data_IF_830796126621
#
_entry.id   IF_830796126621
#
_cell.length_a   1.000
_cell.length_b   1.000
_cell.length_c   1.000
_cell.angle_alpha   90.00
_cell.angle_beta   90.00
_cell.angle_gamma   90.00
#
_symmetry.space_group_name_H-M   'P 1'
#
loop_
_entity.id
_entity.type
_entity.pdbx_description
1 polymer ?
#
# COMPACT_ATOMS: atom_id res chain seq x y z
N UNK A 1 -39.51 100.36 52.74
CA UNK A 1 -38.48 99.88 51.87
C UNK A 1 -37.44 98.59 53.03
N UNK A 2 -38.02 97.74 51.95
CA UNK A 2 -37.08 96.31 52.57
C UNK A 2 -37.77 94.81 51.33
N UNK A 3 -37.05 94.30 50.95
CA UNK A 3 -35.89 93.74 50.73
C UNK A 3 -35.10 92.95 50.18
N UNK A 4 -34.30 93.11 49.38
CA UNK A 4 -33.53 91.58 48.23
C UNK A 4 -34.01 90.72 49.08
N UNK A 5 -34.82 89.77 47.85
CA UNK A 5 -34.24 88.57 47.59
C UNK A 5 -34.80 87.42 46.40
N UNK A 6 -34.16 87.80 44.97
CA UNK A 6 -34.98 87.57 43.90
C UNK A 6 -33.60 86.63 42.85
N UNK A 7 -32.84 86.41 43.22
CA UNK A 7 -31.44 85.70 42.25
C UNK A 7 -30.80 84.61 42.57
N UNK A 8 -31.21 83.66 44.03
CA UNK A 8 -30.25 82.61 43.97
C UNK A 8 -30.59 81.30 43.49
N UNK A 9 -31.89 81.26 43.50
CA UNK A 9 -32.78 79.86 43.51
C UNK A 9 -32.74 78.88 41.51
N UNK A 10 -32.11 80.43 40.12
CA UNK A 10 -32.39 80.16 39.13
C UNK A 10 -30.69 79.21 38.91
N UNK A 11 -30.02 79.94 39.46
CA UNK A 11 -28.26 79.50 39.71
C UNK A 11 -28.52 78.04 40.13
N UNK A 12 -28.77 77.65 40.72
CA UNK A 12 -28.81 76.43 41.44
C UNK A 12 -29.09 75.32 40.75
N UNK A 13 -30.43 75.62 39.49
CA UNK A 13 -30.68 74.37 38.83
C UNK A 13 -29.80 74.07 37.82
N UNK A 14 -29.84 75.47 36.70
CA UNK A 14 -28.42 75.59 36.05
C UNK A 14 -27.13 74.94 35.87
N UNK A 15 -26.40 75.17 37.32
CA UNK A 15 -25.51 74.67 37.62
C UNK A 15 -25.45 73.34 38.04
N UNK A 16 -26.83 72.43 38.72
CA UNK A 16 -26.78 71.18 38.58
C UNK A 16 -26.66 70.34 37.36
N UNK A 17 -27.36 71.81 36.25
CA UNK A 17 -27.34 70.60 34.89
C UNK A 17 -25.85 70.84 34.50
N UNK A 18 -25.40 71.68 34.41
CA UNK A 18 -23.93 71.69 33.89
C UNK A 18 -23.04 70.72 34.65
N UNK A 19 -23.27 70.29 36.03
CA UNK A 19 -22.23 69.60 36.61
C UNK A 19 -22.59 67.77 36.37
N UNK A 20 -23.90 67.99 35.55
CA UNK A 20 -23.84 66.77 34.94
C UNK A 20 -23.81 66.49 33.73
N UNK A 21 -23.54 67.61 32.86
CA UNK A 21 -23.02 67.31 32.01
C UNK A 21 -21.36 67.17 31.43
N UNK A 22 -21.25 67.76 32.64
CA UNK A 22 -19.56 67.52 32.86
C UNK A 22 -18.88 66.32 33.25
N UNK A 23 -20.17 65.77 34.70
CA UNK A 23 -19.66 64.15 34.71
C UNK A 23 -20.02 63.15 33.68
N UNK A 24 -20.68 63.99 32.50
CA UNK A 24 -21.21 62.48 31.34
C UNK A 24 -19.78 62.67 30.37
N UNK A 25 -19.35 64.07 30.17
CA UNK A 25 -18.32 64.51 29.58
C UNK A 25 -17.22 63.86 30.03
N UNK A 26 -16.90 63.65 31.21
CA UNK A 26 -15.73 63.50 31.76
C UNK A 26 -15.47 61.75 31.88
N UNK A 27 -16.68 61.04 31.74
CA UNK A 27 -17.41 59.52 31.87
C UNK A 27 -17.03 59.14 30.41
N UNK A 28 -17.07 59.87 28.87
CA UNK A 28 -17.14 60.05 27.58
C UNK A 28 -15.26 60.30 27.57
N UNK A 29 -14.74 61.05 28.02
CA UNK A 29 -13.31 60.84 27.60
C UNK A 29 -12.38 60.18 28.05
N UNK A 30 -12.90 59.53 29.57
CA UNK A 30 -12.52 58.14 30.31
C UNK A 30 -12.38 56.79 29.44
N UNK A 31 -13.70 56.76 28.61
CA UNK A 31 -14.06 55.82 27.64
C UNK A 31 -12.81 55.96 26.80
N UNK A 32 -13.23 56.59 25.70
CA UNK A 32 -12.14 57.42 24.38
C UNK A 32 -10.66 57.22 24.82
N UNK A 33 -10.39 57.51 26.06
CA UNK A 33 -9.12 56.93 26.11
C UNK A 33 -8.71 55.24 26.60
N UNK A 34 -10.02 54.81 27.53
CA UNK A 34 -9.48 52.82 27.10
C UNK A 34 -10.04 52.74 25.70
N UNK A 35 -10.87 53.18 24.94
CA UNK A 35 -10.93 52.73 23.43
C UNK A 35 -9.83 52.80 23.12
N UNK A 36 -8.73 53.85 23.04
CA UNK A 36 -7.92 54.02 22.89
C UNK A 36 -6.37 53.24 22.58
N UNK A 37 -6.65 52.67 24.16
CA UNK A 37 -5.74 52.08 24.66
C UNK A 37 -5.97 50.43 24.27
N UNK A 38 -7.21 49.80 24.33
CA UNK A 38 -7.56 48.70 23.56
C UNK A 38 -7.31 48.78 22.33
N UNK A 39 -7.72 49.70 21.43
CA UNK A 39 -6.88 49.52 19.81
C UNK A 39 -5.80 49.47 19.79
N UNK A 40 -5.20 49.99 20.47
CA UNK A 40 -3.02 50.10 20.38
C UNK A 40 -3.12 48.00 20.88
N UNK A 41 -3.91 47.82 21.99
CA UNK A 41 -3.25 46.76 22.29
C UNK A 41 -4.43 45.12 21.42
N UNK A 42 -4.95 45.38 20.90
CA UNK A 42 -5.72 44.62 19.55
C UNK A 42 -4.78 44.83 18.23
N UNK A 43 -4.01 46.31 17.57
CA UNK A 43 -2.87 46.02 17.13
C UNK A 43 -1.57 45.54 17.08
N UNK A 44 -1.47 45.65 18.44
CA UNK A 44 0.23 44.54 18.66
C UNK A 44 -0.30 42.97 18.97
N UNK A 45 -1.49 42.50 19.25
CA UNK A 45 -1.98 41.42 19.19
C UNK A 45 -2.01 40.76 17.33
N UNK A 46 -2.40 41.53 16.56
CA UNK A 46 -2.56 40.91 15.77
C UNK A 46 -1.33 40.89 14.66
N UNK A 47 -0.20 41.97 14.84
CA UNK A 47 0.83 42.33 14.44
C UNK A 47 1.66 40.69 15.10
N UNK A 48 1.39 40.51 16.31
CA UNK A 48 1.76 38.74 17.28
C UNK A 48 1.44 37.70 16.21
N UNK A 49 0.21 37.73 16.23
CA UNK A 49 -0.45 36.55 15.32
C UNK A 49 0.56 36.26 13.71
N UNK A 50 0.14 37.52 13.01
CA UNK A 50 0.81 37.40 11.87
C UNK A 50 2.33 37.07 11.73
N UNK A 51 2.80 37.30 12.73
CA UNK A 51 4.27 36.92 13.26
C UNK A 51 4.25 35.54 13.31
N UNK A 52 3.45 35.08 14.18
CA UNK A 52 3.34 33.67 14.63
C UNK A 52 2.94 32.51 13.48
N UNK A 53 1.90 33.21 12.57
CA UNK A 53 1.70 32.63 11.68
C UNK A 53 2.75 32.14 10.65
N UNK A 54 3.63 33.28 10.03
CA UNK A 54 4.68 32.95 9.12
C UNK A 54 5.64 31.87 9.73
N UNK A 55 6.43 32.07 11.16
CA UNK A 55 7.10 31.25 11.84
C UNK A 55 6.56 29.43 11.51
N UNK A 56 5.36 29.22 12.06
CA UNK A 56 4.41 28.22 12.14
C UNK A 56 4.74 27.82 10.23
N UNK A 57 4.30 28.78 9.72
CA UNK A 57 4.49 28.66 8.14
C UNK A 57 6.01 27.43 8.17
N UNK A 58 7.12 28.29 8.06
CA UNK A 58 8.68 28.66 8.05
C UNK A 58 9.18 26.96 8.88
N UNK A 59 8.55 26.68 10.30
CA UNK A 59 8.78 25.61 10.89
C UNK A 59 7.91 24.49 9.93
N UNK A 60 6.72 24.39 9.40
CA UNK A 60 5.95 23.27 8.62
C UNK A 60 6.97 22.74 7.21
N UNK A 61 7.73 23.95 6.67
CA UNK A 61 8.19 24.34 5.54
C UNK A 61 9.99 23.14 5.82
N UNK A 62 10.29 23.27 6.75
CA UNK A 62 11.38 23.19 7.40
C UNK A 62 11.34 21.37 7.68
N UNK A 63 10.02 21.23 8.79
CA UNK A 63 9.42 19.79 8.65
C UNK A 63 9.89 19.25 7.52
N UNK A 64 9.15 19.42 6.76
CA UNK A 64 9.22 18.98 5.20
C UNK A 64 9.80 18.54 4.39
N UNK A 65 10.92 19.77 4.43
CA UNK A 65 12.25 19.37 4.06
C UNK A 65 12.74 18.18 4.57
N UNK A 66 13.06 18.05 5.89
CA UNK A 66 13.91 16.97 6.67
C UNK A 66 13.36 15.69 6.33
N UNK A 67 11.88 15.48 6.66
CA UNK A 67 11.09 14.49 5.87
C UNK A 67 11.72 13.97 4.57
N UNK A 68 11.80 14.84 3.96
CA UNK A 68 12.34 14.12 2.20
C UNK A 68 13.62 13.82 2.32
N UNK A 69 14.24 14.70 3.10
CA UNK A 69 16.19 13.95 3.10
C UNK A 69 16.08 12.26 4.26
N UNK A 70 15.60 12.34 4.77
CA UNK A 70 15.74 11.39 5.15
C UNK A 70 14.90 10.50 4.52
N UNK A 71 13.91 10.32 3.74
CA UNK A 71 13.07 9.42 2.95
C UNK A 71 14.18 8.82 1.55
N UNK A 72 15.19 10.12 1.08
CA UNK A 72 15.86 9.92 -0.14
C UNK A 72 16.99 8.80 1.02
N UNK A 73 17.66 9.12 2.09
CA UNK A 73 18.59 8.55 3.05
C UNK A 73 18.14 7.21 2.81
N UNK A 74 16.71 6.37 3.32
CA UNK A 74 16.43 5.52 3.48
C UNK A 74 15.95 4.72 2.43
N UNK A 75 15.59 4.85 1.21
CA UNK A 75 15.69 4.78 0.13
C UNK A 75 16.94 4.19 -0.17
N UNK A 76 18.38 5.00 -0.16
CA UNK A 76 19.62 4.74 -0.84
C UNK A 76 19.70 3.13 0.25
N UNK A 77 19.90 3.72 1.75
CA UNK A 77 20.11 2.28 2.40
C UNK A 77 18.95 1.06 1.99
N UNK A 78 18.32 0.99 1.88
CA UNK A 78 17.13 -0.07 1.37
C UNK A 78 17.45 -0.88 0.04
N UNK A 79 18.37 0.21 -0.79
CA UNK A 79 18.79 -0.24 -1.94
C UNK A 79 20.30 -1.28 -1.93
N UNK A 80 20.97 -0.56 -0.80
CA UNK A 80 22.32 -1.20 -0.36
C UNK A 80 22.37 -2.58 0.12
N UNK A 81 21.00 -2.99 1.26
CA UNK A 81 20.68 -3.54 2.05
C UNK A 81 20.17 -4.79 0.96
N UNK A 82 19.80 -4.53 0.31
CA UNK A 82 19.44 -5.31 -0.93
C UNK A 82 20.33 -6.08 -1.91
N UNK A 83 21.24 -5.15 -1.81
CA UNK A 83 22.35 -5.34 -2.78
C UNK A 83 23.63 -6.34 -1.73
N UNK A 84 23.46 -5.97 -0.49
CA UNK A 84 24.27 -7.43 0.32
C UNK A 84 23.30 -8.31 0.69
N UNK A 85 21.92 -8.08 0.56
CA UNK A 85 21.30 -9.67 0.90
C UNK A 85 21.57 -10.64 -0.58
N UNK A 86 21.27 -9.94 -1.78
CA UNK A 86 21.96 -10.59 -2.81
C UNK A 86 23.23 -11.37 -3.20
N UNK A 87 24.08 -10.33 -2.54
CA UNK A 87 25.74 -10.97 -2.16
C UNK A 87 26.08 -12.32 -1.43
N UNK A 88 25.14 -11.52 -0.39
CA UNK A 88 25.17 -13.10 0.61
C UNK A 88 24.42 -14.12 0.18
N UNK A 89 23.26 -14.14 -0.53
CA UNK A 89 22.59 -15.42 -0.81
C UNK A 89 23.69 -15.92 -2.48
N UNK A 90 23.97 -15.07 -3.05
CA UNK A 90 25.58 -15.66 -4.34
C UNK A 90 26.39 -15.92 -3.82
N UNK A 91 27.03 -16.03 -2.26
CA UNK A 91 28.10 -16.09 -1.81
C UNK A 91 27.77 -17.72 -0.75
N UNK A 92 26.76 -17.49 -0.24
CA UNK A 92 26.05 -18.91 0.30
C UNK A 92 25.50 -19.90 -0.78
N UNK A 93 25.16 -19.81 -1.74
CA UNK A 93 24.87 -20.47 -3.15
C UNK A 93 26.11 -21.09 -3.09
N UNK A 94 27.26 -20.26 -3.47
CA UNK A 94 28.80 -20.36 -4.02
C UNK A 94 29.00 -21.42 -3.31
N UNK A 95 28.70 -21.42 -1.53
CA UNK A 95 29.36 -22.63 -0.80
C UNK A 95 28.71 -24.18 -0.59
N UNK A 96 27.20 -23.65 -0.82
CA UNK A 96 26.93 -25.03 -0.82
C UNK A 96 26.91 -25.66 -2.28
N UNK A 97 27.28 -24.99 -3.23
CA UNK A 97 27.62 -25.96 -4.60
C UNK A 97 28.97 -26.31 -4.75
N UNK A 98 29.49 -25.99 -3.75
CA UNK A 98 31.54 -26.15 -3.47
C UNK A 98 31.04 -27.67 -2.58
N UNK A 99 30.37 -28.02 -1.48
CA UNK A 99 30.34 -29.02 -0.65
C UNK A 99 28.69 -29.95 -1.22
N UNK A 100 28.41 -30.04 -2.37
CA UNK A 100 27.43 -31.20 -2.71
C UNK A 100 27.43 -32.26 -3.78
N UNK A 101 28.88 -31.72 -4.73
CA UNK A 101 28.81 -32.68 -5.71
C UNK A 101 29.71 -33.76 -5.92
N UNK A 102 29.68 -34.87 -5.03
CA UNK A 102 29.77 -36.30 -6.17
C UNK A 102 28.47 -37.02 -6.02
N UNK A 103 28.04 -35.95 -7.57
CA UNK A 103 26.61 -36.87 -8.56
C UNK A 103 26.84 -36.60 -9.74
N UNK A 104 26.83 -37.21 -10.35
CA UNK A 104 26.96 -37.51 -11.98
C UNK A 104 24.90 -36.76 -12.21
N UNK A 105 25.17 -35.89 -12.26
CA UNK A 105 24.10 -35.15 -13.53
C UNK A 105 24.69 -34.24 -14.82
N UNK A 106 25.28 -35.13 -15.51
CA UNK A 106 26.12 -34.24 -16.98
C UNK A 106 25.19 -33.21 -17.59
N UNK A 107 25.21 -32.66 -16.87
CA UNK A 107 24.95 -31.08 -17.73
C UNK A 107 25.66 -30.30 -16.90
N UNK A 108 26.80 -30.08 -17.28
CA UNK A 108 28.27 -29.81 -16.56
C UNK A 108 27.94 -28.04 -15.93
N UNK A 109 29.00 -27.88 -14.81
CA UNK A 109 28.42 -26.68 -14.46
C UNK A 109 30.04 -26.12 -14.98
N UNK A 110 30.76 -26.95 -15.43
CA UNK A 110 31.90 -26.68 -16.56
C UNK A 110 31.26 -26.28 -18.02
N UNK A 111 30.20 -26.66 -18.20
CA UNK A 111 29.54 -26.30 -19.77
C UNK A 111 29.36 -24.95 -19.65
N UNK A 112 28.67 -24.77 -18.50
CA UNK A 112 28.59 -23.26 -18.04
C UNK A 112 29.20 -22.22 -17.95
N UNK A 113 30.23 -23.03 -17.27
CA UNK A 113 31.41 -21.97 -16.97
C UNK A 113 32.22 -21.31 -18.31
N UNK A 114 32.22 -22.91 -19.23
CA UNK A 114 33.12 -23.02 -20.42
C UNK A 114 32.50 -21.89 -21.45
N UNK A 115 31.19 -22.17 -21.72
CA UNK A 115 30.68 -21.05 -22.76
C UNK A 115 30.01 -19.84 -22.09
N UNK A 116 30.93 -19.41 -21.02
CA UNK A 116 30.48 -17.55 -20.50
C UNK A 116 31.62 -16.90 -21.11
N UNK A 117 32.66 -17.67 -21.47
CA UNK A 117 33.97 -16.21 -21.96
C UNK A 117 33.78 -16.61 -23.64
N UNK A 118 32.43 -17.38 -24.29
CA UNK A 118 32.16 -16.38 -25.39
C UNK A 118 31.12 -15.67 -25.19
N UNK A 119 30.85 -15.02 -26.04
CA UNK A 119 29.44 -14.10 -26.91
C UNK A 119 28.35 -15.01 -26.45
N UNK A 120 27.57 -15.20 -25.22
CA UNK A 120 26.61 -16.18 -25.56
C UNK A 120 25.65 -15.68 -26.28
N UNK A 121 25.45 -15.61 -27.38
CA UNK A 121 24.14 -14.90 -28.20
C UNK A 121 23.40 -16.20 -27.78
N UNK A 122 21.95 -15.90 -26.40
CA UNK A 122 21.31 -16.89 -25.84
C UNK A 122 20.18 -16.52 -27.02
N UNK A 123 19.86 -17.75 -27.73
CA UNK A 123 19.31 -18.02 -28.75
C UNK A 123 17.49 -18.99 -28.14
N UNK A 124 16.59 -18.69 -28.34
CA UNK A 124 15.06 -18.99 -28.25
C UNK A 124 15.42 -20.31 -28.48
N UNK A 125 15.54 -20.37 -30.10
CA UNK A 125 15.90 -21.99 -30.44
C UNK A 125 17.74 -23.31 -29.70
N UNK A 126 17.07 -24.41 -29.22
CA UNK A 126 15.68 -24.84 -29.85
C UNK A 126 14.76 -24.82 -28.64
N UNK A 127 13.58 -24.81 -28.95
CA UNK A 127 12.62 -24.56 -28.01
C UNK A 127 12.40 -25.86 -26.79
N UNK A 128 13.32 -25.91 -26.35
CA UNK A 128 12.69 -27.13 -25.39
C UNK A 128 12.91 -26.75 -23.73
N UNK A 129 11.28 -27.48 -22.77
CA UNK A 129 11.55 -27.21 -21.65
C UNK A 129 12.62 -27.13 -20.69
N UNK A 130 13.53 -27.92 -21.12
CA UNK A 130 14.43 -28.47 -20.14
C UNK A 130 15.72 -27.10 -19.81
N UNK A 131 16.02 -26.79 -20.94
CA UNK A 131 16.91 -25.82 -21.48
C UNK A 131 16.27 -24.63 -21.42
N UNK A 132 15.33 -24.02 -21.36
CA UNK A 132 14.73 -23.00 -20.86
C UNK A 132 14.06 -22.60 -19.49
N UNK A 133 13.78 -23.29 -18.94
CA UNK A 133 13.75 -23.48 -17.30
C UNK A 133 15.23 -23.70 -17.08
N UNK A 134 16.14 -24.32 -17.43
CA UNK A 134 17.45 -24.01 -16.79
C UNK A 134 17.84 -22.68 -17.75
N UNK A 135 17.91 -21.76 -18.34
CA UNK A 135 17.76 -20.12 -18.51
C UNK A 135 17.14 -19.23 -17.56
N UNK A 136 15.85 -20.34 -17.36
CA UNK A 136 14.68 -18.96 -15.89
C UNK A 136 15.74 -18.90 -15.17
N UNK A 137 16.30 -20.19 -14.41
CA UNK A 137 16.72 -20.71 -13.36
C UNK A 137 17.98 -19.65 -13.11
N UNK A 138 18.77 -19.99 -13.96
CA UNK A 138 20.50 -19.30 -14.02
C UNK A 138 20.33 -18.25 -14.51
N UNK A 139 19.94 -17.82 -15.67
CA UNK A 139 20.63 -16.68 -16.79
C UNK A 139 18.87 -15.42 -16.70
N UNK A 140 18.22 -15.43 -15.52
CA UNK A 140 16.61 -14.53 -15.77
C UNK A 140 16.75 -13.78 -16.38
N UNK A 141 18.14 -12.57 -16.71
CA UNK A 141 17.91 -11.42 -17.13
C UNK A 141 17.80 -11.60 -18.96
N UNK A 142 18.54 -12.55 -18.89
CA UNK A 142 19.04 -13.22 -20.55
C UNK A 142 17.26 -13.82 -21.36
N UNK A 143 16.65 -14.51 -20.40
CA UNK A 143 15.76 -15.37 -20.43
C UNK A 143 14.48 -14.27 -21.15
N UNK A 144 14.63 -13.03 -20.13
CA UNK A 144 13.28 -11.84 -20.43
C UNK A 144 13.79 -11.23 -21.52
N UNK A 145 14.66 -11.09 -22.44
CA UNK A 145 15.24 -10.64 -23.42
C UNK A 145 14.97 -11.62 -24.76
N UNK A 146 14.36 -13.00 -24.73
CA UNK A 146 13.80 -13.69 -25.65
C UNK A 146 12.98 -13.04 -26.47
N UNK A 147 12.52 -12.99 -27.48
CA UNK A 147 11.67 -12.61 -28.26
C UNK A 147 10.51 -12.43 -28.49
N UNK A 148 9.62 -11.78 -27.42
CA UNK A 148 8.24 -12.03 -26.78
C UNK A 148 6.97 -12.61 -28.07
N UNK A 149 7.49 -12.20 -29.41
CA UNK A 149 6.39 -12.88 -30.55
C UNK A 149 6.79 -14.21 -30.63
N UNK A 150 7.85 -14.48 -30.90
CA UNK A 150 8.17 -15.88 -31.33
C UNK A 150 7.70 -16.82 -29.99
N UNK A 151 7.83 -16.53 -28.76
CA UNK A 151 7.48 -17.02 -27.58
C UNK A 151 5.93 -17.78 -27.75
N UNK A 152 5.11 -16.49 -28.08
CA UNK A 152 3.63 -16.13 -28.24
C UNK A 152 3.16 -17.32 -29.37
N UNK A 153 3.94 -17.39 -30.43
CA UNK A 153 3.38 -18.17 -31.56
C UNK A 153 3.76 -19.65 -31.54
N UNK A 154 4.73 -20.25 -30.54
CA UNK A 154 5.08 -21.66 -30.18
C UNK A 154 4.22 -21.91 -28.90
N UNK A 155 3.81 -21.11 -27.96
CA UNK A 155 2.81 -21.40 -26.37
C UNK A 155 0.99 -21.40 -27.65
N UNK A 156 0.91 -20.82 -28.87
CA UNK A 156 -0.07 -20.61 -29.44
C UNK A 156 -0.26 -22.21 -29.95
N UNK A 157 0.83 -22.77 -30.82
CA UNK A 157 0.87 -24.08 -31.38
C UNK A 157 0.58 -25.45 -30.08
N UNK A 158 1.01 -24.93 -29.00
CA UNK A 158 1.24 -25.63 -27.74
C UNK A 158 -0.14 -25.84 -27.07
N UNK A 159 -1.11 -24.78 -27.42
CA UNK A 159 -2.60 -25.15 -26.40
C UNK A 159 -3.44 -25.81 -26.62
N UNK A 160 -3.12 -27.50 -27.87
CA UNK A 160 -3.64 -28.63 -28.05
C UNK A 160 -3.59 -29.75 -27.24
N UNK A 161 -2.14 -29.40 -26.75
CA UNK A 161 -1.72 -30.69 -25.70
C UNK A 161 -1.58 -29.39 -24.12
N UNK A 162 -2.69 -29.80 -23.32
CA UNK A 162 -2.46 -28.52 -22.38
C UNK A 162 -1.58 -28.66 -21.40
N UNK A 163 -0.85 -29.65 -21.18
CA UNK A 163 0.03 -30.30 -20.07
C UNK A 163 1.23 -29.01 -20.70
N UNK A 164 1.58 -29.47 -22.14
CA UNK A 164 3.09 -28.91 -22.36
C UNK A 164 2.82 -27.10 -22.00
N UNK A 165 1.68 -26.76 -22.83
CA UNK A 165 1.39 -25.39 -22.69
C UNK A 165 1.80 -24.85 -20.78
N UNK A 166 0.84 -25.26 -20.34
CA UNK A 166 0.63 -25.09 -19.07
C UNK A 166 2.17 -25.21 -18.33
N UNK A 167 3.06 -26.07 -18.78
CA UNK A 167 4.20 -25.99 -18.50
C UNK A 167 5.19 -25.05 -18.66
N UNK A 168 5.01 -24.81 -20.09
CA UNK A 168 5.96 -23.23 -20.77
C UNK A 168 5.00 -22.20 -20.67
N UNK A 169 4.32 -22.20 -20.27
CA UNK A 169 2.99 -20.84 -20.00
C UNK A 169 3.68 -20.27 -18.44
N UNK A 170 4.25 -21.55 -17.50
CA UNK A 170 4.81 -21.17 -15.87
C UNK A 170 6.01 -20.39 -16.14
N UNK A 171 6.98 -20.94 -17.01
CA UNK A 171 8.39 -20.70 -17.56
C UNK A 171 8.52 -18.79 -17.88
N UNK A 172 7.03 -18.33 -18.76
CA UNK A 172 6.97 -17.63 -19.84
C UNK A 172 6.12 -16.80 -19.07
N UNK A 173 5.39 -16.77 -18.25
CA UNK A 173 4.37 -15.86 -17.56
C UNK A 173 4.81 -14.51 -16.96
N UNK A 174 6.38 -14.76 -16.79
CA UNK A 174 7.06 -13.71 -16.04
C UNK A 174 7.00 -12.44 -17.25
N UNK A 175 6.58 -12.37 -18.20
CA UNK A 175 6.16 -11.57 -19.71
C UNK A 175 5.24 -11.06 -19.24
N UNK A 176 4.70 -10.03 -19.46
CA UNK A 176 3.30 -9.13 -19.26
C UNK A 176 2.55 -9.50 -20.51
N UNK A 177 2.94 -9.20 -21.65
CA UNK A 177 2.25 -9.72 -22.89
C UNK A 177 2.16 -11.14 -23.48
N UNK A 178 2.94 -12.36 -22.64
CA UNK A 178 2.53 -13.58 -22.55
C UNK A 178 1.34 -13.71 -21.30
N UNK A 179 1.99 -13.10 -20.75
CA UNK A 179 0.85 -13.09 -19.46
C UNK A 179 -0.90 -12.88 -20.07
N UNK A 180 -0.94 -11.84 -20.67
CA UNK A 180 -2.20 -10.87 -21.09
C UNK A 180 -2.69 -11.93 -22.16
N UNK A 181 -1.91 -12.42 -22.92
CA UNK A 181 -2.55 -13.62 -23.93
C UNK A 181 -2.85 -14.57 -23.70
N UNK A 182 -2.77 -15.31 -22.50
CA UNK A 182 -2.32 -17.02 -22.49
C UNK A 182 -3.00 -16.66 -20.70
N UNK A 183 -3.27 -15.78 -19.88
CA UNK A 183 -4.10 -16.14 -18.70
C UNK A 183 -5.59 -16.49 -18.69
N UNK A 184 -6.26 -16.37 -19.74
CA UNK A 184 -7.81 -16.74 -19.62
C UNK A 184 -7.74 -18.21 -19.73
N UNK A 185 -6.58 -19.05 -20.91
CA UNK A 185 -6.72 -20.15 -20.88
C UNK A 185 -6.12 -21.12 -19.62
N UNK A 186 -5.92 -20.65 -18.28
CA UNK A 186 -5.43 -21.00 -17.46
C UNK A 186 -7.35 -21.67 -16.35
N UNK A 187 -8.13 -21.15 -17.34
CA UNK A 187 -9.57 -21.54 -16.61
C UNK A 187 -10.52 -22.50 -17.55
N UNK A 188 -9.94 -23.15 -18.67
CA UNK A 188 -10.38 -24.17 -19.72
C UNK A 188 -11.13 -25.19 -18.88
N UNK A 189 -10.09 -25.80 -17.72
CA UNK A 189 -10.35 -27.16 -17.31
C UNK A 189 -9.31 -26.80 -15.58
N UNK A 190 -9.33 -28.10 -14.76
CA UNK A 190 -9.36 -27.84 -13.41
C UNK A 190 -7.99 -28.82 -13.08
N UNK A 191 -7.56 -29.11 -14.22
CA UNK A 191 -5.88 -29.82 -14.26
C UNK A 191 -5.16 -29.10 -13.51
N UNK A 192 -3.51 -29.45 -12.90
CA UNK A 192 -2.61 -28.44 -12.70
C UNK A 192 -2.67 -27.46 -11.95
N UNK A 193 -3.44 -27.74 -11.09
CA UNK A 193 -3.58 -26.58 -10.22
C UNK A 193 -2.61 -25.83 -9.47
N UNK A 194 -1.90 -26.77 -8.56
CA UNK A 194 -0.77 -26.04 -8.09
C UNK A 194 0.14 -25.59 -8.70
N UNK A 195 0.23 -25.32 -10.44
CA UNK A 195 1.00 -24.89 -11.30
C UNK A 195 0.28 -23.17 -11.58
N UNK A 196 -0.98 -23.88 -11.37
CA UNK A 196 -2.11 -22.65 -11.76
C UNK A 196 -1.87 -21.50 -10.33
N UNK A 197 -1.77 -21.80 -9.50
CA UNK A 197 -2.05 -21.53 -8.01
C UNK A 197 -0.30 -20.80 -8.00
N UNK A 198 0.64 -21.41 -8.68
CA UNK A 198 2.25 -20.68 -8.38
C UNK A 198 2.03 -19.58 -9.68
N UNK A 199 1.31 -19.41 -10.67
CA UNK A 199 1.71 -18.10 -11.35
C UNK A 199 0.77 -16.95 -10.44
N UNK A 200 -0.44 -17.43 -9.74
CA UNK A 200 -1.11 -16.27 -9.00
C UNK A 200 -0.05 -15.67 -7.74
N UNK A 201 0.57 -16.27 -7.33
CA UNK A 201 1.62 -15.78 -6.42
C UNK A 201 2.59 -15.49 -6.93
N UNK A 202 3.40 -15.54 -8.52
CA UNK A 202 4.91 -15.13 -8.69
C UNK A 202 4.35 -13.85 -9.11
N UNK A 203 3.16 -13.66 -10.27
CA UNK A 203 2.76 -12.25 -11.42
C UNK A 203 2.39 -11.41 -10.11
N UNK A 204 3.11 -10.19 -10.51
CA UNK A 204 2.11 -8.86 -10.18
C UNK A 204 0.80 -9.10 -10.57
N UNK A 205 0.55 -8.49 -9.07
CA UNK A 205 -1.39 -8.40 -9.10
C UNK A 205 -1.76 -7.74 -10.23
N UNK A 206 -1.22 -6.35 -10.22
CA UNK A 206 -2.09 -5.70 -11.27
C UNK A 206 -2.31 -6.14 -12.11
N UNK A 207 -1.53 -7.30 -12.71
CA UNK A 207 -1.46 -8.06 -14.10
C UNK A 207 -3.22 -9.02 -14.25
N UNK A 208 -3.14 -9.25 -12.90
CA UNK A 208 -4.32 -10.36 -13.16
C UNK A 208 -5.17 -9.47 -12.89
N UNK A 209 -5.40 -8.38 -12.00
CA UNK A 209 -6.36 -7.35 -12.23
C UNK A 209 -6.56 -6.43 -13.58
N UNK A 210 -5.27 -6.34 -14.38
CA UNK A 210 -5.20 -5.67 -15.35
C UNK A 210 -6.23 -6.40 -16.76
N UNK A 211 -6.71 -7.50 -16.32
CA UNK A 211 -7.60 -8.71 -17.54
C UNK A 211 -9.15 -8.26 -16.99
N UNK A 212 -9.40 -7.01 -16.73
CA UNK A 212 -10.98 -6.10 -16.29
C UNK A 212 -11.82 -6.38 -16.81
N UNK A 213 -11.78 -7.73 -17.78
CA UNK A 213 -13.17 -8.31 -18.55
C UNK A 213 -13.90 -9.22 -17.35
N UNK A 214 -15.48 -8.37 -16.99
CA UNK A 214 -16.23 -9.05 -16.36
C UNK A 214 -16.11 -10.53 -16.00
N UNK A 215 -16.23 -11.34 -17.20
CA UNK A 215 -16.06 -12.92 -17.46
C UNK A 215 -15.26 -13.16 -17.04
N UNK A 216 -13.74 -12.58 -16.71
CA UNK A 216 -12.02 -13.25 -16.19
C UNK A 216 -12.69 -12.92 -14.99
N UNK A 217 -13.06 -11.66 -14.25
CA UNK A 217 -13.25 -11.71 -12.84
C UNK A 217 -13.81 -13.27 -12.27
N UNK A 218 -15.05 -13.15 -12.80
CA UNK A 218 -16.04 -14.05 -12.63
C UNK A 218 -15.42 -15.42 -12.22
N UNK A 219 -14.16 -15.55 -13.44
CA UNK A 219 -13.53 -16.82 -13.83
C UNK A 219 -12.50 -17.23 -12.36
N UNK A 220 -11.87 -15.73 -12.11
CA UNK A 220 -10.78 -15.73 -10.86
C UNK A 220 -11.42 -16.16 -9.72
N UNK A 221 -12.61 -15.42 -9.45
CA UNK A 221 -13.57 -15.69 -8.72
C UNK A 221 -13.87 -17.13 -8.56
N UNK A 222 -14.43 -17.60 -9.28
CA UNK A 222 -14.25 -18.83 -9.06
C UNK A 222 -13.38 -20.22 -8.82
N UNK A 223 -12.61 -20.01 -9.42
CA UNK A 223 -10.99 -20.76 -9.04
C UNK A 223 -10.25 -20.56 -7.77
N UNK A 224 -10.60 -19.33 -7.11
CA UNK A 224 -10.21 -18.94 -5.62
C UNK A 224 -11.19 -19.68 -4.73
N UNK A 225 -12.70 -19.74 -5.18
CA UNK A 225 -13.10 -20.37 -4.08
C UNK A 225 -13.35 -21.56 -4.32
N UNK A 226 -13.14 -22.34 -4.95
CA UNK A 226 -12.53 -24.09 -5.70
C UNK A 226 -11.68 -24.31 -4.54
N UNK A 227 -10.26 -23.97 -4.70
CA UNK A 227 -8.66 -23.73 -3.99
C UNK A 227 -8.53 -22.97 -2.54
N UNK A 228 -9.65 -22.06 -2.58
CA UNK A 228 -9.43 -20.90 -1.28
C UNK A 228 -8.21 -21.11 -0.42
N UNK A 229 -8.10 -22.48 0.25
CA UNK A 229 -7.34 -22.84 1.11
C UNK A 229 -5.90 -23.15 0.72
N UNK A 230 -5.63 -23.15 -0.37
CA UNK A 230 -4.63 -23.35 -1.35
C UNK A 230 -4.06 -21.54 -1.78
N UNK A 231 -4.98 -21.09 -1.73
CA UNK A 231 -4.62 -19.16 -2.54
C UNK A 231 -4.54 -18.78 -1.45
N UNK A 232 -3.98 -18.82 0.12
CA UNK A 232 -4.09 -17.91 1.34
C UNK A 232 -2.88 -16.93 1.17
N UNK A 233 -1.88 -17.61 0.14
CA UNK A 233 -0.81 -16.75 -0.11
C UNK A 233 -1.35 -15.19 -0.83
N UNK A 234 -1.85 -15.74 -1.95
CA UNK A 234 -2.19 -15.06 -2.83
C UNK A 234 -3.25 -14.18 -2.46
N UNK A 235 -4.53 -14.26 -1.85
CA UNK A 235 -5.24 -13.18 -0.63
C UNK A 235 -4.23 -12.52 -0.12
N UNK A 236 -3.07 -13.31 0.95
CA UNK A 236 -2.98 -12.02 1.95
C UNK A 236 -2.47 -10.90 0.94
N UNK A 237 -1.27 -11.36 -0.50
CA UNK A 237 -0.80 -10.09 -1.01
C UNK A 237 -1.90 -9.27 -1.83
N UNK A 238 -2.94 -9.91 -1.50
CA UNK A 238 -4.26 -8.76 -2.44
C UNK A 238 -4.58 -7.91 -0.96
N UNK A 239 -4.75 -8.37 0.22
CA UNK A 239 -4.88 -7.80 1.52
C UNK A 239 -4.36 -6.59 1.68
N UNK A 240 -3.19 -7.16 1.52
CA UNK A 240 -1.63 -6.16 2.02
C UNK A 240 -1.91 -4.60 0.82
N UNK A 241 -1.34 -5.29 -0.19
CA UNK A 241 -1.32 -4.40 -1.56
C UNK A 241 -2.60 -3.67 -1.57
N UNK A 242 -3.59 -3.96 -1.99
CA UNK A 242 -4.90 -3.60 -2.37
C UNK A 242 -6.55 -3.96 -1.71
N UNK A 243 -6.53 -3.82 -0.56
CA UNK A 243 -7.68 -4.51 0.10
C UNK A 243 -9.25 -4.34 -0.35
N UNK A 244 -9.67 -3.36 -1.32
CA UNK A 244 -10.53 -3.31 -1.58
C UNK A 244 -11.14 -4.57 -2.54
N UNK A 245 -9.63 -5.17 -2.90
CA UNK A 245 -9.96 -6.24 -4.29
C UNK A 245 -10.54 -7.34 -3.73
N UNK A 246 -10.39 -7.70 -2.57
CA UNK A 246 -10.85 -8.86 -1.94
C UNK A 246 -11.98 -9.12 -1.85
N UNK A 247 -12.94 -7.83 -1.88
CA UNK A 247 -13.87 -8.07 -2.53
C UNK A 247 -15.09 -8.52 -3.38
N UNK A 248 -14.33 -8.31 -4.51
CA UNK A 248 -14.36 -8.39 -5.92
C UNK A 248 -14.18 -10.04 -5.88
N UNK A 249 -13.06 -10.29 -5.78
CA UNK A 249 -12.50 -11.81 -5.85
C UNK A 249 -12.87 -12.80 -4.59
N UNK A 250 -13.02 -12.19 -3.55
CA UNK A 250 -13.47 -13.23 -2.06
C UNK A 250 -15.23 -13.36 -1.98
N UNK A 251 -15.82 -14.13 -1.48
CA UNK A 251 -16.67 -14.02 -0.77
C UNK A 251 -16.71 -14.15 0.47
N UNK A 252 -18.36 -13.82 0.91
CA UNK A 252 -17.76 -14.43 2.26
C UNK A 252 -18.03 -16.13 2.95
N UNK A 253 -18.64 -16.77 2.55
CA UNK A 253 -18.61 -18.12 2.03
C UNK A 253 -17.54 -18.79 1.97
N UNK A 254 -16.69 -18.17 1.19
CA UNK A 254 -15.22 -18.48 1.02
C UNK A 254 -14.28 -17.99 2.52
N UNK A 255 -14.40 -16.75 2.55
CA UNK A 255 -13.97 -16.32 3.57
C UNK A 255 -13.70 -17.13 4.71
N UNK A 256 -15.17 -17.44 5.04
CA UNK A 256 -15.47 -17.92 6.51
C UNK A 256 -15.06 -19.51 6.53
N UNK A 257 -14.96 -20.41 5.06
CA UNK A 257 -14.01 -21.52 4.73
C UNK A 257 -12.45 -21.79 5.08
N UNK A 258 -11.78 -20.23 4.94
CA UNK A 258 -10.60 -19.93 5.11
C UNK A 258 -9.90 -19.97 6.57
N UNK A 259 -11.18 -19.21 7.50
CA UNK A 259 -10.72 -18.79 8.85
C UNK A 259 -11.17 -20.31 9.45
N UNK A 260 -11.91 -20.95 9.42
CA UNK A 260 -12.48 -22.67 10.10
C UNK A 260 -11.46 -23.69 10.22
N UNK A 261 -10.42 -23.26 9.19
CA UNK A 261 -9.12 -24.22 9.15
C UNK A 261 -8.66 -24.18 10.06
N UNK A 262 -8.33 -22.86 10.85
CA UNK A 262 -7.48 -22.70 11.91
C UNK A 262 -6.37 -22.87 11.93
N UNK A 263 -5.33 -22.56 10.87
CA UNK A 263 -4.08 -23.14 10.59
C UNK A 263 -3.43 -21.43 10.77
N UNK A 264 -1.77 -22.06 10.65
CA UNK A 264 -1.00 -20.23 10.72
C UNK A 264 -1.51 -19.24 10.05
N UNK A 265 -1.43 -19.45 8.76
CA UNK A 265 -1.73 -18.61 7.49
C UNK A 265 -3.24 -18.20 7.38
N UNK A 266 -3.61 -18.70 7.59
CA UNK A 266 -5.27 -18.69 7.96
C UNK A 266 -5.71 -17.60 8.95
N UNK A 267 -4.90 -17.21 10.49
CA UNK A 267 -4.86 -16.78 11.10
C UNK A 267 -4.35 -15.13 10.71
N UNK A 268 -3.10 -15.63 10.10
CA UNK A 268 -2.41 -14.24 9.74
C UNK A 268 -3.22 -13.53 8.81
N UNK A 269 -4.04 -14.34 7.56
CA UNK A 269 -4.88 -13.67 6.59
C UNK A 269 -6.41 -12.78 7.62
N UNK A 270 -6.72 -13.75 8.39
CA UNK A 270 -8.02 -13.01 9.66
C UNK A 270 -7.76 -11.57 10.24
N UNK A 271 -6.65 -11.86 10.66
CA UNK A 271 -5.64 -10.52 11.36
C UNK A 271 -5.90 -9.65 10.40
N UNK A 272 -4.81 -9.34 9.23
CA UNK A 272 -4.37 -8.47 8.16
C UNK A 272 -6.22 -7.83 7.11
N UNK A 273 -7.20 -8.82 7.64
CA UNK A 273 -7.98 -8.16 6.74
C UNK A 273 -8.55 -7.39 8.15
N UNK A 274 -8.66 -7.73 9.35
CA UNK A 274 -9.63 -7.07 10.22
C UNK A 274 -8.72 -5.68 10.77
N UNK A 275 -7.50 -5.71 10.42
CA UNK A 275 -6.75 -4.54 10.54
C UNK A 275 -6.82 -3.59 9.42
N UNK A 276 -7.26 -4.05 7.96
CA UNK A 276 -6.98 -3.76 6.89
C UNK A 276 -8.52 -3.00 5.96
N UNK A 277 -9.89 -3.21 7.65
CA UNK A 277 -10.69 -2.88 7.08
C UNK A 277 -12.21 -3.48 6.50
N UNK A 278 -12.06 -5.09 6.67
CA UNK A 278 -12.95 -5.89 6.87
C UNK A 278 -13.64 -6.45 7.40
N UNK A 279 -14.36 -5.30 7.35
CA UNK A 279 -16.37 -5.47 7.65
C UNK A 279 -16.99 -6.28 7.06
N UNK A 280 -16.89 -5.61 5.97
CA UNK A 280 -17.47 -6.43 4.57
C UNK A 280 -17.74 -8.54 4.32
N UNK A 281 -16.65 -8.61 5.14
CA UNK A 281 -17.03 -10.42 5.41
C UNK A 281 -17.37 -10.71 6.77
N UNK A 282 -17.28 -9.98 7.45
CA UNK A 282 -17.84 -10.66 8.76
C UNK A 282 -19.15 -10.49 8.86
N UNK A 283 -20.35 -11.57 9.36
CA UNK A 283 -21.52 -11.69 9.33
C UNK A 283 -21.81 -12.69 10.21
N UNK A 284 -22.95 -12.85 10.69
CA UNK A 284 -23.19 -13.20 12.18
C UNK A 284 -22.81 -15.07 12.10
N UNK A 285 -22.80 -15.65 10.45
CA UNK A 285 -21.98 -17.27 10.31
C UNK A 285 -20.50 -17.36 10.47
N UNK A 286 -20.16 -16.19 10.81
CA UNK A 286 -18.34 -16.01 11.06
C UNK A 286 -18.05 -15.55 12.07
N UNK A 287 -18.80 -14.73 12.62
CA UNK A 287 -18.60 -13.86 13.84
C UNK A 287 -17.42 -14.73 14.88
N UNK A 288 -18.26 -15.99 15.18
CA UNK A 288 -17.43 -16.83 16.28
C UNK A 288 -16.39 -17.16 16.16
N UNK A 289 -15.61 -16.89 15.04
CA UNK A 289 -14.28 -17.39 14.64
C UNK A 289 -13.22 -15.97 15.14
N UNK A 290 -13.85 -14.95 15.66
CA UNK A 290 -12.91 -13.62 15.70
C UNK A 290 -12.44 -13.47 17.04
N UNK A 291 -11.23 -13.55 17.49
CA UNK A 291 -11.18 -12.53 18.47
C UNK A 291 -10.92 -11.27 19.09
N UNK A 292 -11.10 -11.61 20.19
CA UNK A 292 -11.06 -10.08 20.86
C UNK A 292 -10.73 -8.75 20.42
N UNK A 293 -9.06 -9.13 20.09
CA UNK A 293 -8.22 -8.56 19.34
C UNK A 293 -8.71 -8.43 18.11
N UNK A 294 -9.45 -9.47 16.96
CA UNK A 294 -9.72 -8.94 15.90
C UNK A 294 -10.65 -7.93 15.76
N UNK A 295 -11.41 -8.61 16.57
CA UNK A 295 -13.34 -7.22 16.76
C UNK A 295 -12.92 -5.78 17.12
N UNK A 296 -11.15 -5.70 18.08
CA UNK A 296 -11.07 -4.04 18.73
C UNK A 296 -10.45 -3.63 17.05
N UNK A 297 -9.37 -4.51 16.13
CA UNK A 297 -9.02 -3.85 15.38
C UNK A 297 -10.21 -3.68 13.99
N UNK A 298 -11.02 -4.39 14.11
CA UNK A 298 -12.27 -4.33 12.90
C UNK A 298 -13.00 -3.08 13.47
N UNK A 299 -13.39 -2.81 14.73
CA UNK A 299 -14.41 -1.39 14.98
C UNK A 299 -13.53 -0.28 15.08
N UNK A 300 -12.16 -0.27 15.43
CA UNK A 300 -10.84 0.51 15.86
C UNK A 300 -11.29 1.41 17.29
N UNK A 301 -11.72 0.38 18.01
CA UNK A 301 -11.92 0.52 19.22
C UNK A 301 -10.73 1.15 19.73
N UNK A 302 -10.72 2.79 20.36
CA UNK A 302 -9.54 3.50 20.86
C UNK A 302 -9.19 1.96 21.72
N UNK A 303 -7.91 1.43 21.73
CA UNK A 303 -7.46 1.57 23.71
C UNK A 303 -7.23 2.62 24.57
N UNK A 304 -8.50 2.65 25.24
CA UNK A 304 -8.74 3.42 26.49
C UNK A 304 -7.57 2.94 27.16
N UNK A 305 -6.30 4.04 27.49
CA UNK A 305 -5.36 3.54 28.06
C UNK A 305 -5.78 3.89 29.57
N UNK A 306 -5.87 3.05 30.31
CA UNK A 306 -5.61 2.34 32.01
C UNK A 306 -4.07 2.56 32.12
#
# INVERSE_FOLDING_TARGET
MSKYTSSTTQNNEQTRKLFREDKQSDEILSLQKENLKLKGEVSILRQNMLSLEKQNYELKDEKSRSIRADFNSNDRLKKEVNMLQLQNRINENKMMAFKRKKIELSMDIKWALQQSDTDINFQLYPFEYKRLKFFKDYFYNDFCQFCTKSVIEELRRMLKNYKDFIDFFVLFSCKIDVFREFFVYLFINEHYIDKKIGIFEDVPLEWILGTSDDSNISNIRNFISKNANKMVHFLYKVADERPFILNIILDKSTFTGIIKTRTHTAKTFLDLICQKGGLGFVDHTNFHYLSESNLRDLYKEEKDQI
#
